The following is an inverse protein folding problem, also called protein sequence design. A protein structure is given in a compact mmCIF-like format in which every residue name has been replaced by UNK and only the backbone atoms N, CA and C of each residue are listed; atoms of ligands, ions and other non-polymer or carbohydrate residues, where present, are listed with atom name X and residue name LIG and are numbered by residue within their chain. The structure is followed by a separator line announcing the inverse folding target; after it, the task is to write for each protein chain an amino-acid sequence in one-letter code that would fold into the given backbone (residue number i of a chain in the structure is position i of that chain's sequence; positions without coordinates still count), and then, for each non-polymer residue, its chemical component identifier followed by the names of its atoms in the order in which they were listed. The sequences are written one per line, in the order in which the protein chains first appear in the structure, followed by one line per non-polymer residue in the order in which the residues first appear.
data_IF_883806741436
#
_entry.id   IF_883806741436
#
_cell.length_a   1.000
_cell.length_b   1.000
_cell.length_c   1.000
_cell.angle_alpha   90.00
_cell.angle_beta   90.00
_cell.angle_gamma   90.00
#
_symmetry.space_group_name_H-M   'P 1'
#
loop_
_entity.id
_entity.type
_entity.pdbx_description
1 polymer ?
#
# COMPACT_ATOMS: atom_id res chain seq x y z
N UNK A 1 -16.45 23.85 -84.88
CA UNK A 1 -15.63 23.02 -84.12
C UNK A 1 -15.04 23.85 -82.89
N UNK A 2 -14.47 25.02 -82.93
CA UNK A 2 -13.64 25.71 -81.83
C UNK A 2 -14.10 25.51 -80.37
N UNK A 3 -15.65 25.99 -79.93
CA UNK A 3 -15.97 26.00 -78.56
C UNK A 3 -16.09 25.01 -77.64
N UNK A 4 -16.14 24.00 -78.59
CA UNK A 4 -16.11 22.79 -77.07
C UNK A 4 -14.90 22.27 -76.89
N UNK A 5 -13.25 23.06 -77.59
CA UNK A 5 -12.07 22.34 -76.98
C UNK A 5 -11.59 23.63 -76.20
N UNK A 6 -12.17 24.70 -76.43
CA UNK A 6 -11.73 25.66 -75.29
C UNK A 6 -12.60 24.91 -73.85
N UNK A 7 -13.75 24.62 -74.05
CA UNK A 7 -14.44 24.05 -72.45
C UNK A 7 -13.36 22.99 -71.65
N UNK A 8 -13.03 22.22 -72.73
CA UNK A 8 -12.42 21.11 -72.35
C UNK A 8 -11.17 21.37 -71.19
N UNK A 9 -10.44 22.04 -71.71
CA UNK A 9 -8.72 22.74 -71.27
C UNK A 9 -9.71 23.61 -70.53
N UNK A 10 -10.22 24.40 -69.98
CA UNK A 10 -10.61 25.35 -68.85
C UNK A 10 -11.49 24.11 -67.53
N UNK A 11 -12.11 23.39 -68.00
CA UNK A 11 -12.62 22.25 -67.07
C UNK A 11 -11.29 21.64 -66.58
N UNK A 12 -10.46 21.22 -67.09
CA UNK A 12 -8.95 20.49 -66.85
C UNK A 12 -7.83 21.01 -66.26
N UNK A 13 -7.91 22.38 -66.25
CA UNK A 13 -7.16 23.39 -65.64
C UNK A 13 -7.63 23.63 -64.22
N UNK A 14 -9.07 23.77 -63.94
CA UNK A 14 -10.20 24.06 -63.07
C UNK A 14 -9.81 22.81 -62.00
N UNK A 15 -9.98 21.54 -62.83
CA UNK A 15 -9.67 20.32 -61.95
C UNK A 15 -8.22 20.16 -61.24
N UNK A 16 -7.55 20.44 -62.09
CA UNK A 16 -6.06 20.24 -61.63
C UNK A 16 -5.99 21.70 -60.69
N UNK A 17 -5.88 22.62 -60.47
CA UNK A 17 -6.06 23.81 -59.47
C UNK A 17 -6.87 23.23 -58.08
N UNK A 18 -7.67 23.28 -58.12
CA UNK A 18 -8.40 22.91 -56.80
C UNK A 18 -7.80 21.12 -56.24
N UNK A 19 -7.45 20.66 -57.10
CA UNK A 19 -6.57 19.29 -56.88
C UNK A 19 -5.17 19.70 -55.75
N UNK A 20 -4.67 20.73 -56.35
CA UNK A 20 -3.25 21.31 -56.11
C UNK A 20 -3.52 21.82 -54.72
N UNK A 21 -4.60 23.05 -54.61
CA UNK A 21 -4.71 23.67 -53.48
C UNK A 21 -5.30 22.59 -52.22
N UNK A 22 -6.26 21.52 -52.43
CA UNK A 22 -6.45 20.27 -51.71
C UNK A 22 -4.97 19.67 -51.20
N UNK A 23 -4.80 19.55 -51.72
CA UNK A 23 -3.44 18.48 -51.79
C UNK A 23 -2.43 19.67 -50.98
N UNK A 24 -2.37 21.05 -50.86
CA UNK A 24 -1.29 22.03 -49.99
C UNK A 24 -2.17 21.98 -48.89
N UNK A 25 -3.39 22.40 -48.70
CA UNK A 25 -4.42 22.51 -47.29
C UNK A 25 -3.74 21.22 -46.66
N UNK A 26 -3.85 19.81 -47.16
CA UNK A 26 -3.79 18.89 -46.21
C UNK A 26 -2.48 18.90 -46.13
N UNK A 27 -1.55 18.78 -46.63
CA UNK A 27 0.15 18.89 -46.03
C UNK A 27 0.01 19.81 -45.10
N UNK A 28 -0.14 21.00 -44.93
CA UNK A 28 -0.05 22.05 -44.53
C UNK A 28 -0.73 21.81 -43.09
N UNK A 29 -2.11 21.40 -43.13
CA UNK A 29 -3.27 20.64 -42.26
C UNK A 29 -2.34 19.86 -41.12
N UNK A 30 -1.61 19.08 -41.87
CA UNK A 30 -0.98 17.59 -41.23
C UNK A 30 0.30 18.11 -40.66
N UNK A 31 1.42 19.02 -41.55
CA UNK A 31 2.41 19.80 -40.73
C UNK A 31 1.81 20.04 -38.96
N UNK A 32 0.91 21.05 -39.14
CA UNK A 32 0.46 21.86 -38.03
C UNK A 32 0.27 20.75 -36.99
N UNK A 33 -0.69 20.01 -37.06
CA UNK A 33 -1.05 18.69 -36.61
C UNK A 33 -0.07 17.83 -35.69
N UNK A 34 1.39 17.76 -36.36
CA UNK A 34 2.35 17.21 -36.18
C UNK A 34 3.18 17.82 -35.19
N UNK A 35 3.12 19.31 -35.44
CA UNK A 35 4.12 20.45 -34.10
C UNK A 35 3.22 20.71 -33.48
N UNK A 36 2.25 20.57 -33.25
CA UNK A 36 1.28 20.36 -31.81
C UNK A 36 1.08 19.54 -31.05
N UNK A 37 1.84 18.14 -31.77
CA UNK A 37 1.94 17.02 -30.94
C UNK A 37 3.27 16.93 -30.02
N UNK A 38 4.20 17.57 -31.04
CA UNK A 38 5.32 17.81 -30.66
C UNK A 38 5.88 18.48 -29.91
N UNK A 39 5.11 19.68 -29.42
CA UNK A 39 5.04 20.40 -28.85
C UNK A 39 4.09 20.11 -27.51
N UNK A 40 3.35 19.33 -27.18
CA UNK A 40 2.71 18.84 -26.46
C UNK A 40 3.94 17.58 -25.68
N UNK A 41 4.35 16.95 -26.44
CA UNK A 41 5.24 15.88 -25.91
C UNK A 41 6.37 16.29 -25.04
N UNK A 42 7.08 17.11 -25.79
CA UNK A 42 8.20 18.13 -25.59
C UNK A 42 7.63 18.63 -23.62
N UNK A 43 6.98 19.03 -24.09
CA UNK A 43 5.90 20.16 -22.70
C UNK A 43 6.44 18.80 -21.66
N UNK A 44 5.88 18.15 -22.28
CA UNK A 44 5.78 16.42 -21.07
C UNK A 44 6.88 16.59 -20.44
N UNK A 45 7.68 15.83 -21.43
CA UNK A 45 9.32 15.52 -21.52
C UNK A 45 10.13 16.69 -20.35
N UNK A 46 9.38 18.07 -20.57
CA UNK A 46 10.08 19.37 -19.81
C UNK A 46 9.91 19.29 -18.37
N UNK A 47 8.13 18.87 -18.28
CA UNK A 47 7.61 18.42 -16.89
C UNK A 47 8.13 17.37 -16.28
N UNK A 48 8.70 16.40 -16.71
CA UNK A 48 9.16 15.12 -16.22
C UNK A 48 10.34 15.32 -15.46
N UNK A 49 11.24 16.13 -16.53
CA UNK A 49 12.73 16.33 -16.27
C UNK A 49 12.96 17.41 -15.13
N UNK A 50 12.05 18.24 -14.90
CA UNK A 50 11.80 18.95 -13.85
C UNK A 50 11.16 18.32 -12.67
N UNK A 51 10.22 17.51 -12.34
CA UNK A 51 10.04 16.77 -11.50
C UNK A 51 11.04 15.78 -10.90
N UNK A 52 12.29 15.23 -11.98
CA UNK A 52 13.22 14.17 -11.54
C UNK A 52 13.92 14.76 -11.01
N UNK A 53 14.70 16.17 -11.51
CA UNK A 53 15.58 17.05 -10.63
C UNK A 53 14.87 17.43 -9.09
N UNK A 54 13.73 17.65 -9.35
CA UNK A 54 13.18 17.90 -7.67
C UNK A 54 13.60 16.71 -6.93
N UNK A 55 13.08 15.42 -7.37
CA UNK A 55 13.07 14.16 -6.53
C UNK A 55 14.59 14.06 -6.39
N UNK A 56 15.35 14.18 -7.31
CA UNK A 56 17.02 13.59 -7.64
C UNK A 56 17.34 15.05 -6.09
N UNK A 57 17.20 16.41 -5.96
CA UNK A 57 17.11 17.54 -5.14
C UNK A 57 17.04 16.95 -3.46
N UNK A 58 15.34 16.26 -3.60
CA UNK A 58 15.34 15.62 -2.61
C UNK A 58 16.35 14.63 -1.77
N UNK A 59 16.63 13.46 -2.62
CA UNK A 59 16.99 12.29 -2.24
C UNK A 59 18.76 13.08 -1.95
N UNK A 60 19.56 13.95 -2.59
CA UNK A 60 20.66 14.47 -2.01
C UNK A 60 20.41 15.76 -1.05
N UNK A 61 19.29 16.13 -0.46
CA UNK A 61 19.61 16.58 0.81
C UNK A 61 19.25 15.52 1.73
N UNK A 62 19.01 14.29 1.74
CA UNK A 62 18.68 13.58 2.51
C UNK A 62 20.14 12.21 3.08
N UNK A 63 21.26 13.32 2.40
CA UNK A 63 22.26 12.68 2.60
C UNK A 63 23.42 13.01 3.48
N UNK A 64 22.89 14.28 4.16
CA UNK A 64 23.73 14.90 5.31
C UNK A 64 23.40 14.47 6.40
N UNK A 65 22.72 13.63 6.93
CA UNK A 65 22.84 13.16 8.29
C UNK A 65 23.15 12.03 8.35
N UNK A 66 24.24 11.74 9.39
CA UNK A 66 24.67 10.60 10.23
C UNK A 66 23.54 9.36 11.01
N UNK A 67 22.54 8.81 10.07
CA UNK A 67 21.44 8.18 10.97
C UNK A 67 21.70 6.90 10.09
N UNK A 68 21.38 5.60 11.10
CA UNK A 68 21.29 4.39 10.89
C UNK A 68 19.99 4.08 10.16
N UNK A 69 19.68 3.94 9.26
CA UNK A 69 18.27 3.13 8.46
C UNK A 69 18.39 1.37 8.74
N UNK A 70 17.47 1.36 8.57
CA UNK A 70 17.06 -0.38 8.47
C UNK A 70 16.08 -0.28 7.56
N UNK A 71 16.51 -1.49 6.57
CA UNK A 71 15.18 -1.67 5.26
C UNK A 71 15.48 -3.72 5.72
N UNK A 72 14.10 -3.82 5.81
CA UNK A 72 13.58 -5.87 6.07
C UNK A 72 12.52 -5.69 5.87
N UNK A 73 12.40 -7.12 5.97
CA UNK A 73 11.34 -8.01 5.83
C UNK A 73 10.23 -8.53 6.79
N UNK A 74 9.06 -8.87 6.74
CA UNK A 74 8.33 -9.26 7.76
C UNK A 74 7.85 -10.62 7.12
N UNK A 75 7.52 -12.10 7.76
CA UNK A 75 7.21 -13.02 7.73
C UNK A 75 6.67 -13.60 8.98
N UNK A 76 5.14 -14.11 8.68
CA UNK A 76 4.29 -14.65 9.73
C UNK A 76 2.69 -14.62 9.46
N UNK A 77 2.48 -14.71 10.56
CA UNK A 77 0.74 -15.54 10.09
C UNK A 77 0.20 -13.58 10.56
N UNK A 78 -1.23 -14.10 9.83
CA UNK A 78 -2.35 -13.19 10.44
C UNK A 78 -3.86 -13.88 10.85
N UNK A 79 -4.05 -13.55 11.91
CA UNK A 79 -5.90 -14.16 12.52
C UNK A 79 -6.41 -12.56 12.56
N UNK A 80 -7.76 -12.71 12.55
CA UNK A 80 -8.90 -12.18 12.58
C UNK A 80 -9.69 -12.01 13.96
N UNK A 81 -10.06 -11.20 14.84
CA UNK A 81 -11.18 -11.32 15.44
C UNK A 81 -12.22 -10.33 15.49
N UNK A 82 -13.51 -10.50 15.61
CA UNK A 82 -14.59 -10.36 15.47
C UNK A 82 -15.94 -11.14 15.50
N UNK A 83 -17.06 -10.36 14.90
CA UNK A 83 -18.07 -11.07 14.52
C UNK A 83 -18.11 -12.90 14.27
N UNK A 84 -17.09 -13.37 12.70
CA UNK A 84 -17.10 -14.49 12.85
C UNK A 84 -16.12 -15.12 13.21
N UNK A 85 -16.38 -16.48 13.44
CA UNK A 85 -15.36 -17.33 13.63
C UNK A 85 -14.46 -17.41 15.32
N UNK A 86 -13.30 -17.83 15.64
CA UNK A 86 -13.06 -17.47 16.92
C UNK A 86 -12.59 -16.11 17.28
N UNK A 87 -13.01 -16.15 18.71
CA UNK A 87 -12.25 -15.03 19.55
C UNK A 87 -10.83 -14.84 19.89
N UNK A 88 -9.56 -15.78 19.34
CA UNK A 88 -8.39 -15.98 20.14
C UNK A 88 -7.88 -15.01 19.48
N UNK A 89 -7.10 -14.08 20.29
CA UNK A 89 -5.92 -13.02 20.18
C UNK A 89 -4.83 -13.39 19.83
N UNK A 90 -4.25 -14.31 19.58
CA UNK A 90 -2.87 -14.82 18.86
C UNK A 90 -2.71 -16.14 18.49
N UNK A 91 -3.84 -16.31 17.17
CA UNK A 91 -4.32 -17.43 16.87
C UNK A 91 -3.69 -17.30 14.57
N UNK A 92 -2.69 -16.97 14.35
CA UNK A 92 -2.51 -16.69 13.08
C UNK A 92 -2.44 -18.35 12.40
N UNK A 93 -3.91 -17.94 11.00
CA UNK A 93 -3.87 -19.35 10.33
C UNK A 93 -3.98 -18.64 9.08
N UNK A 94 -3.38 -17.45 8.79
CA UNK A 94 -3.13 -17.60 7.33
C UNK A 94 -1.54 -17.11 6.90
N UNK A 95 -0.87 -16.87 6.11
CA UNK A 95 -0.06 -16.41 5.67
C UNK A 95 0.52 -14.88 5.86
N UNK A 96 1.22 -14.33 6.34
CA UNK A 96 1.61 -12.68 6.36
C UNK A 96 2.98 -12.41 5.64
N UNK A 97 3.25 -11.35 4.67
CA UNK A 97 4.25 -11.03 4.14
C UNK A 97 4.34 -9.50 4.70
N UNK A 98 5.59 -8.68 4.97
CA UNK A 98 5.58 -7.19 5.23
C UNK A 98 7.05 -6.92 4.53
N UNK A 99 7.17 -5.73 4.20
CA UNK A 99 8.56 -4.92 4.23
C UNK A 99 8.40 -3.53 5.31
N UNK A 100 9.70 -3.62 5.85
CA UNK A 100 9.74 -2.76 6.96
C UNK A 100 10.93 -1.70 6.24
N UNK A 101 11.12 -0.24 6.57
CA UNK A 101 11.69 0.66 7.05
C UNK A 101 11.98 1.43 8.14
N UNK A 102 13.22 0.99 8.53
CA UNK A 102 13.21 2.08 9.96
C UNK A 102 14.50 3.01 9.80
N UNK A 103 14.39 4.54 10.83
CA UNK A 103 15.01 5.32 10.53
C UNK A 103 15.18 5.75 12.48
N UNK A 104 16.53 5.17 12.44
CA UNK A 104 16.78 5.17 13.57
C UNK A 104 17.30 6.65 13.78
N UNK A 105 16.43 7.07 14.68
CA UNK A 105 17.10 8.79 15.78
C UNK A 105 17.69 8.94 16.75
N UNK A 106 17.70 7.54 17.44
CA UNK A 106 18.55 7.56 18.61
C UNK A 106 18.78 6.03 18.83
N UNK A 107 18.91 5.57 20.09
CA UNK A 107 19.54 3.79 20.49
C UNK A 107 17.89 3.46 20.44
N UNK A 108 16.85 4.62 21.34
CA UNK A 108 15.57 4.13 21.89
C UNK A 108 14.58 4.44 21.20
N UNK A 109 14.71 5.03 19.88
CA UNK A 109 13.73 6.12 19.02
C UNK A 109 14.03 5.31 17.41
N UNK A 110 13.31 5.15 17.10
CA UNK A 110 12.75 4.52 15.33
C UNK A 110 11.77 5.51 14.90
N UNK A 111 11.54 6.17 13.54
CA UNK A 111 10.60 5.79 12.77
C UNK A 111 10.12 4.78 11.74
N UNK A 112 9.29 4.42 11.92
CA UNK A 112 9.27 3.00 11.41
C UNK A 112 7.70 2.82 10.39
N UNK A 113 8.34 2.97 8.95
CA UNK A 113 7.29 2.45 8.12
C UNK A 113 7.38 1.26 7.17
N UNK A 114 5.80 0.72 7.35
CA UNK A 114 6.01 -0.80 6.86
C UNK A 114 4.82 -0.75 5.72
N UNK A 115 4.66 -1.98 4.67
CA UNK A 115 3.67 -2.53 4.11
C UNK A 115 3.43 -3.60 4.43
N UNK A 116 2.32 -4.44 5.08
CA UNK A 116 2.24 -5.63 5.11
C UNK A 116 1.14 -5.93 4.33
N UNK A 117 1.00 -7.30 3.95
CA UNK A 117 -0.45 -8.17 3.01
C UNK A 117 -0.80 -9.44 3.76
N UNK A 118 -1.58 -10.16 4.19
CA UNK A 118 -1.83 -11.01 4.24
C UNK A 118 -3.85 -10.85 3.70
N UNK A 119 -4.06 -12.60 4.40
CA UNK A 119 -5.48 -12.63 3.90
C UNK A 119 -6.06 -13.05 5.35
N UNK A 120 -7.13 -12.08 5.58
CA UNK A 120 -8.03 -12.60 7.10
C UNK A 120 -8.96 -14.05 6.03
N UNK A 121 -8.77 -14.54 7.12
CA UNK A 121 -10.05 -15.78 7.01
C UNK A 121 -10.23 -16.49 8.27
N UNK A 122 -11.73 -16.64 8.72
CA UNK A 122 -12.19 -17.16 9.69
C UNK A 122 -13.95 -18.04 10.05
N UNK A 123 -14.31 -18.81 10.32
CA UNK A 123 -15.32 -20.14 10.26
C UNK A 123 -15.26 -19.79 11.43
N UNK A 124 -17.03 -19.66 11.56
CA UNK A 124 -17.82 -20.11 12.75
C UNK A 124 -17.94 -21.42 13.20
N UNK A 125 -17.86 -22.63 12.25
CA UNK A 125 -17.60 -24.44 13.03
C UNK A 125 -16.71 -24.19 14.07
N UNK A 126 -15.30 -23.03 13.63
CA UNK A 126 -14.17 -23.34 14.79
C UNK A 126 -13.92 -22.69 15.72
N UNK A 127 -15.33 -22.00 15.77
CA UNK A 127 -15.64 -21.39 17.73
C UNK A 127 -15.96 -21.86 18.36
N UNK A 128 -15.66 -21.50 19.97
CA UNK A 128 -16.43 -22.68 20.78
C UNK A 128 -17.51 -21.83 21.70
N UNK A 129 -18.05 -20.82 20.43
CA UNK A 129 -19.25 -20.27 20.86
C UNK A 129 -20.56 -20.91 20.28
N UNK A 130 -21.64 -21.48 20.85
CA UNK A 130 -22.19 -22.46 20.73
C UNK A 130 -23.29 -21.95 19.18
N UNK A 131 -23.88 -20.36 19.23
CA UNK A 131 -24.56 -19.30 18.45
C UNK A 131 -23.95 -19.67 17.52
N UNK A 132 -22.31 -19.53 17.26
CA UNK A 132 -21.85 -19.19 15.79
C UNK A 132 -21.29 -20.20 15.14
N UNK A 133 -21.05 -21.36 15.93
CA UNK A 133 -20.94 -22.92 15.78
C UNK A 133 -22.09 -23.26 15.48
N UNK A 134 -23.65 -22.84 15.29
CA UNK A 134 -24.49 -23.44 14.67
C UNK A 134 -25.01 -22.43 13.81
N UNK A 135 -24.35 -21.28 13.58
CA UNK A 135 -24.49 -20.17 12.25
C UNK A 135 -24.05 -20.96 11.22
N UNK A 136 -22.58 -21.04 11.59
CA UNK A 136 -21.72 -21.67 10.41
C UNK A 136 -21.20 -20.90 9.10
N UNK A 137 -21.10 -19.71 9.44
CA UNK A 137 -20.22 -18.36 8.27
C UNK A 137 -19.24 -18.87 8.37
N UNK A 138 -18.54 -18.48 7.12
CA UNK A 138 -17.15 -18.09 7.01
C UNK A 138 -16.78 -17.40 5.90
N UNK A 139 -15.53 -16.71 6.19
CA UNK A 139 -15.14 -15.45 5.35
C UNK A 139 -13.95 -15.70 4.74
N UNK A 140 -13.34 -15.10 3.57
CA UNK A 140 -11.91 -15.13 3.02
C UNK A 140 -11.97 -13.44 2.47
N UNK A 141 -11.10 -12.68 3.17
CA UNK A 141 -10.71 -10.99 2.79
C UNK A 141 -9.32 -11.07 2.80
N UNK A 142 -8.84 -10.39 1.98
CA UNK A 142 -7.36 -9.71 1.96
C UNK A 142 -6.72 -8.15 2.43
N UNK A 143 -6.10 -8.48 3.49
CA UNK A 143 -5.85 -6.74 3.43
C UNK A 143 -4.24 -6.42 3.00
N UNK A 144 -4.09 -5.21 2.67
CA UNK A 144 -3.11 -4.55 2.35
C UNK A 144 -3.10 -3.62 3.17
N UNK A 145 -1.66 -3.51 3.51
CA UNK A 145 -1.15 -1.97 5.18
C UNK A 145 -0.36 -1.08 4.96
N UNK A 146 -0.24 -0.04 4.75
CA UNK A 146 0.36 0.65 4.72
C UNK A 146 0.56 1.28 6.09
N UNK A 147 1.75 1.27 6.81
CA UNK A 147 1.50 1.75 8.79
C UNK A 147 3.20 3.12 8.49
N UNK A 148 3.34 4.18 9.46
CA UNK A 148 3.55 4.83 9.72
C UNK A 148 3.62 5.45 11.08
N UNK A 149 4.70 5.51 11.66
CA UNK A 149 4.75 5.49 13.21
C UNK A 149 6.25 5.65 13.86
N UNK A 150 6.07 5.57 15.21
CA UNK A 150 7.26 5.71 16.49
C UNK A 150 7.34 4.13 17.04
N UNK A 151 8.37 3.52 16.56
CA UNK A 151 9.05 2.55 17.40
C UNK A 151 10.02 2.71 18.72
N UNK A 152 9.91 2.21 19.52
CA UNK A 152 10.63 2.70 21.20
C UNK A 152 11.08 1.58 21.64
N UNK A 153 12.49 1.31 21.48
CA UNK A 153 13.24 0.43 22.29
C UNK A 153 13.09 0.46 24.00
N UNK A 154 12.93 -0.12 24.62
CA UNK A 154 13.29 -0.76 26.26
C UNK A 154 14.41 -0.14 26.93
N UNK A 155 15.70 -0.72 26.00
CA UNK A 155 17.07 -1.02 26.42
C UNK A 155 17.71 -0.10 25.37
N UNK A 156 18.95 0.91 25.35
CA UNK A 156 19.72 1.05 24.68
C UNK A 156 20.37 0.00 23.19
N UNK A 157 19.66 0.51 22.38
CA UNK A 157 19.52 -0.52 21.09
C UNK A 157 20.63 0.43 19.88
N UNK A 158 22.01 0.41 20.66
CA UNK A 158 22.70 1.75 19.77
C UNK A 158 23.75 0.34 18.58
N UNK A 159 23.41 0.74 17.50
CA UNK A 159 23.64 -0.29 15.99
C UNK A 159 25.47 0.17 15.98
N UNK A 160 25.59 0.98 16.40
CA UNK A 160 27.22 1.36 16.36
C UNK A 160 28.38 0.70 16.82
N UNK A 161 28.06 0.41 18.26
CA UNK A 161 29.01 -0.44 19.13
C UNK A 161 29.31 -1.68 18.62
N UNK A 162 28.84 -2.52 17.88
CA UNK A 162 29.53 -3.59 16.93
C UNK A 162 28.88 -4.79 18.46
N UNK A 163 28.63 -4.77 19.62
CA UNK A 163 28.13 -5.70 20.61
C UNK A 163 26.86 -5.89 20.30
N UNK A 164 26.60 -7.54 20.67
CA UNK A 164 25.42 -8.53 20.52
C UNK A 164 24.27 -7.47 21.89
N UNK A 165 23.38 -6.74 21.15
CA UNK A 165 22.61 -6.34 21.86
C UNK A 165 20.68 -7.14 21.93
N UNK A 166 20.20 -6.97 22.73
CA UNK A 166 18.28 -7.45 22.68
C UNK A 166 18.22 -6.49 23.24
N UNK A 167 16.52 -5.95 22.78
CA UNK A 167 15.64 -5.07 24.00
C UNK A 167 14.05 -5.70 23.08
N UNK A 168 13.38 -5.93 24.18
CA UNK A 168 11.90 -5.02 24.23
C UNK A 168 11.52 -4.01 23.10
N UNK A 169 10.88 -3.88 22.24
CA UNK A 169 9.64 -2.65 21.72
C UNK A 169 8.65 -3.05 21.56
N UNK A 170 8.22 -1.41 21.33
CA UNK A 170 6.79 -0.87 21.62
C UNK A 170 6.64 -0.08 19.55
N UNK A 171 5.85 -0.43 19.47
CA UNK A 171 5.10 0.48 18.25
C UNK A 171 4.15 0.99 18.43
N UNK A 172 3.61 1.81 17.81
CA UNK A 172 2.47 2.98 17.41
C UNK A 172 2.36 3.92 16.51
N UNK A 173 1.20 4.16 15.52
CA UNK A 173 1.01 4.88 14.61
C UNK A 173 -0.33 4.98 14.34
N UNK A 174 -0.04 5.26 12.81
CA UNK A 174 -1.47 4.80 12.20
C UNK A 174 -1.19 4.24 10.68
N UNK A 175 -2.12 3.27 10.53
CA UNK A 175 -2.35 2.35 9.56
C UNK A 175 -3.35 3.06 8.75
N UNK A 176 -2.69 2.91 7.46
CA UNK A 176 -4.02 3.02 6.27
C UNK A 176 -4.21 1.80 5.62
N UNK A 177 -5.13 0.61 5.24
CA UNK A 177 -5.52 -0.36 4.59
C UNK A 177 -6.83 -0.72 3.64
N UNK A 178 -6.47 -1.09 2.68
CA UNK A 178 -7.53 -1.66 1.88
C UNK A 178 -7.56 -2.74 1.68
N UNK A 179 -9.26 -2.76 2.13
CA UNK A 179 -9.87 -4.30 1.97
C UNK A 179 -10.99 -4.78 1.28
N UNK A 180 -11.57 -5.40 1.26
CA UNK A 180 -12.94 -6.30 0.15
C UNK A 180 -13.77 -5.66 1.14
N UNK A 181 -14.66 -4.80 0.64
CA UNK A 181 -16.05 -4.82 1.32
C UNK A 181 -17.14 -6.48 0.82
N UNK A 182 -17.41 -7.07 1.83
CA UNK A 182 -18.27 -8.39 1.81
C UNK A 182 -19.14 -8.40 2.61
N UNK A 183 -19.96 -9.04 1.88
CA UNK A 183 -21.73 -9.95 2.26
C UNK A 183 -21.56 -11.12 2.76
N UNK A 184 -21.79 -11.91 3.61
CA UNK A 184 -22.30 -13.24 3.51
C UNK A 184 -23.70 -13.29 3.28
N UNK A 185 -23.53 -14.86 2.26
CA UNK A 185 -24.31 -15.01 1.61
C UNK A 185 -24.26 -17.08 1.37
N UNK A 186 -25.20 -17.69 2.11
CA UNK A 186 -25.38 -19.04 2.12
C UNK A 186 -24.01 -19.38 2.78
N UNK A 187 -23.64 -18.92 4.02
CA UNK A 187 -22.99 -18.91 4.77
C UNK A 187 -21.37 -18.66 4.79
N UNK A 188 -21.34 -18.41 3.44
CA UNK A 188 -19.65 -17.80 1.98
C UNK A 188 -20.04 -16.51 2.15
N UNK A 189 -18.63 -15.62 2.27
CA UNK A 189 -18.54 -14.26 2.09
C UNK A 189 -18.62 -14.14 0.64
N UNK A 190 -18.80 -13.07 -0.49
CA UNK A 190 -19.02 -12.86 -1.37
C UNK A 190 -18.85 -11.61 -1.74
N UNK A 191 -17.70 -11.15 -2.16
CA UNK A 191 -17.13 -9.56 -2.78
C UNK A 191 -18.22 -8.25 -3.09
N UNK A 192 -17.93 -7.37 -2.38
CA UNK A 192 -19.15 -6.20 -3.01
C UNK A 192 -18.57 -5.26 -4.30
N UNK A 193 -17.46 -4.47 -3.12
CA UNK A 193 -15.97 -3.54 -4.01
C UNK A 193 -14.97 -3.38 -2.55
N UNK A 194 -14.18 -2.98 -3.73
CA UNK A 194 -12.99 -2.99 -2.61
C UNK A 194 -13.20 -1.18 -1.65
N UNK A 195 -13.13 -1.54 -0.36
CA UNK A 195 -12.70 -0.41 0.56
C UNK A 195 -11.69 0.11 1.43
N UNK A 196 -11.65 1.24 1.98
CA UNK A 196 -10.10 1.62 2.42
C UNK A 196 -10.58 2.20 3.67
N UNK A 197 -9.69 1.96 5.06
CA UNK A 197 -10.23 2.49 6.22
C UNK A 197 -8.80 2.93 6.88
N UNK A 198 -8.93 3.33 8.21
CA UNK A 198 -7.46 3.56 8.83
C UNK A 198 -8.07 2.68 10.09
N UNK A 199 -6.43 2.31 10.93
CA UNK A 199 -6.78 1.38 11.90
C UNK A 199 -5.51 2.12 12.73
N UNK A 200 -5.46 1.43 13.78
CA UNK A 200 -4.39 2.00 15.27
C UNK A 200 -3.44 0.84 15.30
N UNK A 201 -1.98 0.55 14.75
CA UNK A 201 -1.19 -0.59 15.10
C UNK A 201 -0.73 -0.37 16.87
N UNK A 202 -0.88 -1.40 17.64
CA UNK A 202 -0.08 -1.60 18.50
C UNK A 202 0.72 -2.77 18.85
N UNK A 203 2.46 -2.81 17.94
CA UNK A 203 3.21 -3.94 18.07
C UNK A 203 3.81 -4.07 19.56
N UNK A 204 3.91 -5.20 19.80
CA UNK A 204 5.46 -5.59 20.59
C UNK A 204 5.80 -6.56 20.45
N UNK A 205 7.45 -6.16 20.40
CA UNK A 205 8.09 -7.18 20.10
C UNK A 205 9.53 -7.44 20.74
N UNK A 206 10.37 -8.26 20.42
CA UNK A 206 11.70 -8.55 21.23
C UNK A 206 13.08 -8.49 19.90
N UNK A 207 13.66 -7.69 19.68
CA UNK A 207 14.75 -7.52 17.94
C UNK A 207 15.82 -7.98 19.23
N UNK A 208 17.14 -8.73 18.45
CA UNK A 208 18.38 -8.92 18.82
C UNK A 208 19.10 -8.89 17.53
N UNK A 209 20.49 -7.76 17.64
CA UNK A 209 21.41 -7.97 16.94
C UNK A 209 22.10 -9.35 16.53
N UNK A 210 21.92 -10.07 15.39
CA UNK A 210 22.76 -11.25 15.02
C UNK A 210 23.98 -11.19 14.66
N UNK A 211 24.23 -10.33 13.73
CA UNK A 211 25.39 -10.45 12.75
C UNK A 211 25.46 -8.31 12.74
N UNK A 212 26.60 -8.11 12.40
CA UNK A 212 26.94 -6.37 12.13
C UNK A 212 26.12 -5.47 11.98
N UNK A 213 25.49 -5.85 10.96
CA UNK A 213 24.48 -5.35 9.93
C UNK A 213 22.95 -6.21 9.52
N UNK A 214 22.84 -6.98 10.46
CA UNK A 214 21.54 -7.79 10.61
C UNK A 214 20.72 -7.84 12.24
N UNK A 215 19.36 -7.60 12.39
CA UNK A 215 18.98 -7.19 13.06
C UNK A 215 17.61 -8.57 13.24
N UNK A 216 17.22 -9.13 13.99
CA UNK A 216 15.97 -10.30 14.07
C UNK A 216 15.56 -10.05 15.18
N UNK A 217 14.25 -9.93 14.79
CA UNK A 217 13.18 -9.50 15.47
C UNK A 217 12.09 -10.44 15.52
N UNK A 218 11.26 -10.84 16.71
CA UNK A 218 9.44 -11.38 16.54
C UNK A 218 9.10 -10.19 17.07
N UNK A 219 7.80 -10.50 16.33
CA UNK A 219 6.32 -9.32 16.95
C UNK A 219 5.08 -9.77 16.74
N UNK A 220 4.19 -9.44 18.08
CA UNK A 220 2.90 -9.31 17.86
C UNK A 220 2.34 -8.00 18.08
N UNK A 221 1.70 -8.16 16.71
CA UNK A 221 1.12 -6.57 16.15
C UNK A 221 -0.58 -6.89 16.40
N UNK A 222 -1.49 -6.42 17.03
CA UNK A 222 -2.89 -6.09 17.15
C UNK A 222 -3.11 -4.81 16.33
N UNK A 223 -4.19 -4.44 15.40
CA UNK A 223 -4.64 -3.76 14.60
C UNK A 223 -6.32 -3.26 15.08
N UNK A 224 -6.44 -2.00 15.80
CA UNK A 224 -8.20 -1.59 15.88
C UNK A 224 -8.18 -0.67 14.54
N UNK A 225 -9.23 -1.45 14.15
CA UNK A 225 -10.09 -0.69 13.19
C UNK A 225 -10.68 0.45 13.03
N UNK A 226 -11.03 1.02 11.97
CA UNK A 226 -12.68 2.22 11.95
C UNK A 226 -13.11 1.31 10.71
N UNK A 227 -13.84 0.09 11.33
CA UNK A 227 -14.84 -0.65 10.23
C UNK A 227 -15.50 -1.77 10.79
N UNK A 228 -16.54 -2.04 10.72
CA UNK A 228 -16.84 -3.03 10.81
C UNK A 228 -17.73 -4.05 10.06
N UNK A 229 -16.71 -4.24 9.60
CA UNK A 229 -17.32 -4.64 7.63
C UNK A 229 -16.05 -6.20 7.12
N UNK A 230 -15.32 -6.25 8.01
CA UNK A 230 -13.81 -7.09 7.65
C UNK A 230 -14.20 -8.52 7.23
N UNK A 231 -15.27 -9.17 7.96
CA UNK A 231 -15.77 -10.23 8.15
C UNK A 231 -17.46 -10.35 7.37
N UNK A 232 -17.90 -9.44 6.87
CA UNK A 232 -19.12 -9.58 6.09
C UNK A 232 -20.53 -9.11 6.94
N UNK A 233 -20.46 -8.98 8.27
CA UNK A 233 -21.07 -8.85 8.99
C UNK A 233 -22.34 -7.66 9.18
N UNK A 234 -21.58 -6.50 8.89
CA UNK A 234 -21.87 -5.00 8.85
C UNK A 234 -21.79 -4.72 7.12
N UNK A 235 -22.15 -5.12 6.02
CA UNK A 235 -21.82 -4.86 5.18
C UNK A 235 -22.46 -3.07 4.54
N UNK A 236 -21.47 -2.44 3.94
CA UNK A 236 -22.07 -1.12 3.67
C UNK A 236 -23.20 -0.86 2.89
N UNK A 237 -23.32 -1.44 1.53
CA UNK A 237 -24.40 -1.44 0.94
C UNK A 237 -25.75 -1.48 1.14
N UNK A 238 -26.67 -0.37 1.37
CA UNK A 238 -27.62 -0.60 1.50
C UNK A 238 -28.39 -1.95 0.90
N UNK A 239 -28.33 -2.29 -0.14
CA UNK A 239 -29.21 -3.59 -1.17
C UNK A 239 -29.13 -5.11 -0.24
N UNK A 240 -27.90 -5.01 0.77
CA UNK A 240 -27.21 -5.98 1.85
C UNK A 240 -27.77 -5.78 3.53
N UNK A 241 -28.33 -4.98 3.86
CA UNK A 241 -28.75 -4.15 4.52
C UNK A 241 -29.79 -5.53 5.44
N UNK A 242 -30.22 -6.10 5.20
CA UNK A 242 -30.83 -7.20 5.38
C UNK A 242 -30.09 -8.34 6.05
N UNK A 243 -28.67 -8.67 5.53
CA UNK A 243 -28.04 -9.57 5.76
C UNK A 243 -26.53 -9.60 6.63
N UNK A 244 -27.13 -7.82 7.26
CA UNK A 244 -26.45 -7.26 8.59
C UNK A 244 -26.60 -8.57 10.21
N UNK A 245 -25.68 -9.17 10.48
CA UNK A 245 -25.99 -9.63 11.63
C UNK A 245 -24.67 -9.38 12.52
N UNK A 246 -24.36 -9.85 13.98
CA UNK A 246 -23.40 -9.62 15.20
C UNK A 246 -23.71 -8.80 16.05
N UNK A 247 -22.62 -7.91 16.46
CA UNK A 247 -22.63 -6.78 16.95
C UNK A 247 -21.98 -5.30 16.32
N UNK A 248 -22.62 -4.77 15.98
CA UNK A 248 -22.97 -3.81 14.70
C UNK A 248 -22.53 -2.53 15.46
N UNK A 249 -21.82 -2.45 16.81
CA UNK A 249 -21.19 -1.07 17.83
C UNK A 249 -19.99 -1.82 17.73
N UNK A 250 -19.25 -3.13 17.61
CA UNK A 250 -17.96 -3.20 17.13
C UNK A 250 -17.09 -2.82 16.56
N UNK A 251 -16.21 -2.28 16.44
CA UNK A 251 -14.84 -2.74 15.34
C UNK A 251 -13.92 -3.57 15.40
N UNK A 252 -13.95 -4.20 13.80
CA UNK A 252 -13.18 -5.67 14.17
C UNK A 252 -11.63 -5.13 14.04
N UNK A 253 -10.83 -6.30 14.63
CA UNK A 253 -9.90 -6.83 15.18
C UNK A 253 -8.78 -7.35 14.09
N UNK A 254 -7.42 -7.25 13.58
CA UNK A 254 -7.02 -8.47 13.38
C UNK A 254 -5.31 -8.01 13.94
N UNK A 255 -4.41 -9.36 14.20
CA UNK A 255 -3.19 -9.37 14.50
C UNK A 255 -2.61 -9.68 13.81
N UNK A 256 -1.38 -9.45 13.49
CA UNK A 256 0.08 -9.83 12.45
C UNK A 256 1.22 -10.91 13.72
N UNK A 257 1.52 -12.16 13.63
CA UNK A 257 2.54 -12.13 14.65
C UNK A 257 3.22 -12.92 13.34
N UNK A 258 4.73 -12.77 13.88
CA UNK A 258 5.54 -13.30 12.79
C UNK A 258 7.32 -12.98 13.77
N UNK A 259 8.53 -13.22 12.49
CA UNK A 259 9.35 -12.26 12.46
C UNK A 259 10.02 -11.42 11.55
N UNK A 260 10.92 -10.78 11.86
CA UNK A 260 11.28 -9.71 11.10
C UNK A 260 12.80 -9.24 11.08
N UNK A 261 13.25 -9.37 10.22
CA UNK A 261 14.95 -9.93 9.62
C UNK A 261 14.94 -8.21 8.92
N UNK A 262 16.06 -7.41 9.38
CA UNK A 262 16.41 -6.00 8.95
C UNK A 262 17.45 -5.86 8.77
N UNK A 263 18.15 -5.33 7.44
CA UNK A 263 19.69 -4.74 7.27
C UNK A 263 19.90 -3.81 7.89
N UNK A 264 20.76 -2.95 8.47
CA UNK A 264 21.10 -1.47 8.85
C UNK A 264 22.59 -1.22 7.75
N UNK A 265 21.97 -0.08 7.63
CA UNK A 265 22.70 0.88 6.93
C UNK A 265 23.49 2.04 6.82
N UNK A 266 24.26 2.98 6.78
CA UNK A 266 24.40 4.31 7.12
C UNK A 266 25.60 4.90 7.68
N UNK A 267 26.56 5.96 8.17
CA UNK A 267 27.62 6.41 8.52
C UNK A 267 27.13 6.43 10.40
N UNK A 268 28.10 6.00 10.45
CA UNK A 268 28.21 6.18 11.71
C UNK A 268 27.66 7.59 12.74
N UNK A 269 26.49 8.12 13.05
CA UNK A 269 26.80 9.65 13.89
C UNK A 269 27.63 9.12 15.22
N UNK A 270 27.91 10.82 15.48
CA UNK A 270 28.43 10.71 16.59
C UNK A 270 27.18 11.58 17.69
N UNK A 271 26.62 10.28 18.48
CA UNK A 271 26.21 10.99 19.04
C UNK A 271 27.08 11.79 20.50
N UNK A 272 26.56 13.02 20.54
CA UNK A 272 27.23 13.67 21.68
C UNK A 272 26.59 13.43 22.79
N UNK A 273 26.95 12.93 23.56
CA UNK A 273 25.95 13.12 25.03
C UNK A 273 25.56 14.45 25.49
N UNK A 274 24.62 14.45 25.40
CA UNK A 274 24.60 16.08 26.41
C UNK A 274 24.30 15.72 27.86
#
# INVERSE_FOLDING_TARGET
MQIKEINYNLYHFYHFSVLKVQQDVTKKSYKIGLRSQYCYICKLFQKMKRFLIYISLIFCTLSTYSQINELGVFVGGINYIGDVGPTDYIAPNEPAFGIIYKWNRSPRHAWRFSYYQGSLKSKDIDSDVPSRNLRGNSFENQVKEFSAGMEFNFMDFDLHDGKKKITPYVFTGVNYFIYDEIYILNNESEKDFQSSTFAIPMIVGVKARLFDNFVLGAEIGARYTFTDNLDGSNPENDNFETLRFGNLNSNDWYVFTGLTLTYTFGQNPCFCAE
#
